data_IF_725044302839
#
_entry.id   IF_725044302839
#
_cell.length_a   1.000
_cell.length_b   1.000
_cell.length_c   1.000
_cell.angle_alpha   90.00
_cell.angle_beta   90.00
_cell.angle_gamma   90.00
#
_symmetry.space_group_name_H-M   'P 1'
#
loop_
_entity.id
_entity.type
_entity.pdbx_description
1 polymer ?
#
# COMPACT_ATOMS: atom_id res chain seq x y z
N UNK A 1 18.71 29.05 -90.30
CA UNK A 1 20.44 29.42 -90.01
C UNK A 1 20.49 29.89 -88.51
N UNK A 2 20.73 29.79 -87.61
CA UNK A 2 20.80 28.31 -86.67
C UNK A 2 21.38 28.39 -85.79
N UNK A 3 21.03 27.82 -84.77
CA UNK A 3 21.64 27.34 -83.34
C UNK A 3 21.29 28.01 -82.37
N UNK A 4 20.35 27.04 -81.52
CA UNK A 4 20.53 27.20 -80.37
C UNK A 4 21.13 27.47 -78.79
N UNK A 5 20.90 28.14 -78.04
CA UNK A 5 20.56 28.36 -76.64
C UNK A 5 21.82 27.69 -75.88
N UNK A 6 21.55 28.34 -74.21
CA UNK A 6 20.90 27.62 -73.09
C UNK A 6 19.66 27.96 -72.34
N UNK A 7 18.91 27.46 -71.87
CA UNK A 7 18.33 27.50 -70.43
C UNK A 7 19.08 28.07 -69.41
N UNK A 8 18.64 28.72 -68.13
CA UNK A 8 18.97 29.03 -67.17
C UNK A 8 17.87 29.36 -66.29
N UNK A 9 18.12 28.10 -64.98
CA UNK A 9 17.84 27.88 -63.74
C UNK A 9 16.82 29.35 -63.32
N UNK A 10 15.60 29.64 -63.05
CA UNK A 10 14.81 30.26 -62.16
C UNK A 10 15.27 29.53 -60.61
N UNK A 11 15.25 30.30 -59.63
CA UNK A 11 15.96 29.83 -58.00
C UNK A 11 14.55 29.46 -57.45
N UNK A 12 14.08 28.66 -57.08
CA UNK A 12 12.63 27.94 -56.00
C UNK A 12 14.00 27.97 -54.60
N UNK A 13 14.07 29.22 -54.37
CA UNK A 13 14.75 29.44 -53.10
C UNK A 13 13.64 30.04 -52.13
N UNK A 14 12.54 30.08 -51.71
CA UNK A 14 11.98 30.49 -50.70
C UNK A 14 10.85 29.77 -49.97
N UNK A 15 10.71 28.44 -49.86
CA UNK A 15 9.99 28.16 -49.08
C UNK A 15 10.23 26.55 -48.01
N UNK A 16 11.27 26.51 -47.78
CA UNK A 16 12.01 25.40 -47.17
C UNK A 16 12.26 26.27 -45.54
N UNK A 17 12.47 27.65 -45.37
CA UNK A 17 13.17 28.53 -44.47
C UNK A 17 11.92 28.39 -43.42
N UNK A 18 10.69 28.76 -44.18
CA UNK A 18 9.42 29.05 -43.43
C UNK A 18 8.98 27.71 -42.38
N UNK A 19 8.83 26.61 -43.43
CA UNK A 19 8.53 25.37 -42.63
C UNK A 19 9.22 24.90 -41.50
N UNK A 20 10.81 25.05 -41.67
CA UNK A 20 11.69 24.44 -40.32
C UNK A 20 11.96 25.60 -39.51
N UNK A 21 11.03 26.68 -39.14
CA UNK A 21 11.15 27.28 -38.01
C UNK A 21 9.21 26.95 -36.86
N UNK A 22 8.17 26.68 -38.07
CA UNK A 22 7.11 26.01 -37.55
C UNK A 22 7.30 24.76 -37.15
N UNK A 23 8.03 24.00 -37.76
CA UNK A 23 8.94 22.75 -37.16
C UNK A 23 9.22 22.31 -36.12
N UNK A 24 10.11 23.16 -35.65
CA UNK A 24 11.03 23.28 -34.77
C UNK A 24 10.22 24.16 -33.48
N UNK A 25 9.35 25.01 -33.67
CA UNK A 25 8.40 25.62 -32.61
C UNK A 25 6.85 24.62 -31.70
N UNK A 26 6.81 23.93 -32.76
CA UNK A 26 5.66 22.93 -32.73
C UNK A 26 6.41 21.43 -32.05
N UNK A 27 7.55 20.96 -31.98
CA UNK A 27 8.10 20.46 -31.35
C UNK A 27 8.58 19.97 -30.27
N UNK A 28 9.04 21.98 -30.32
CA UNK A 28 9.24 22.49 -28.52
C UNK A 28 8.04 22.16 -27.46
N UNK A 29 6.93 22.52 -28.05
CA UNK A 29 5.37 22.58 -27.05
C UNK A 29 5.15 21.35 -26.85
N UNK A 30 5.15 19.99 -27.59
CA UNK A 30 5.08 18.72 -27.31
C UNK A 30 5.87 18.08 -25.99
N UNK A 31 7.03 18.75 -26.04
CA UNK A 31 7.85 18.27 -24.39
C UNK A 31 6.42 18.82 -23.38
N UNK A 32 5.14 18.15 -23.22
CA UNK A 32 4.39 17.62 -22.17
C UNK A 32 5.51 17.87 -21.00
N UNK A 33 4.76 18.50 -20.01
CA UNK A 33 5.20 17.98 -18.28
C UNK A 33 4.51 16.85 -18.24
N UNK A 34 5.73 15.80 -18.35
CA UNK A 34 5.68 14.65 -17.91
C UNK A 34 5.73 14.86 -15.89
N UNK A 35 3.91 15.39 -16.09
CA UNK A 35 3.93 15.62 -14.37
C UNK A 35 4.44 14.31 -14.24
N UNK A 36 5.66 13.94 -13.06
CA UNK A 36 6.33 13.02 -12.12
C UNK A 36 5.15 12.92 -11.59
N UNK A 37 4.04 12.28 -11.83
CA UNK A 37 3.10 11.99 -10.80
C UNK A 37 3.80 11.06 -9.65
N UNK A 38 3.77 11.89 -8.08
CA UNK A 38 4.05 10.81 -7.27
C UNK A 38 3.01 9.41 -7.16
N UNK A 39 3.78 8.66 -6.89
CA UNK A 39 2.96 7.35 -6.39
C UNK A 39 1.46 7.59 -5.63
N UNK A 40 -0.09 7.77 -5.91
CA UNK A 40 -0.51 8.34 -4.74
C UNK A 40 -0.79 6.53 -3.77
N UNK A 41 -1.62 7.55 -3.19
CA UNK A 41 -2.17 6.47 -2.19
C UNK A 41 -3.05 6.32 -1.75
N UNK A 42 -3.99 5.26 -2.17
CA UNK A 42 -5.80 4.99 -1.65
C UNK A 42 -5.79 4.21 -0.96
N UNK A 43 -6.64 4.78 0.16
CA UNK A 43 -7.43 3.73 1.34
C UNK A 43 -8.68 3.33 1.24
N UNK A 44 -9.42 2.25 1.39
CA UNK A 44 -10.70 1.64 1.48
C UNK A 44 -10.95 1.34 3.13
N UNK A 45 -11.61 1.88 3.65
CA UNK A 45 -12.03 1.48 5.25
C UNK A 45 -13.15 1.07 5.42
N UNK A 46 -13.31 -0.88 5.76
CA UNK A 46 -14.70 -1.25 5.60
C UNK A 46 -15.07 -1.91 6.94
N UNK A 47 -16.02 -0.88 7.43
CA UNK A 47 -16.65 -1.65 8.73
C UNK A 47 -17.89 -2.28 8.12
N UNK A 48 -17.88 -4.09 8.57
CA UNK A 48 -19.33 -4.46 8.21
C UNK A 48 -20.24 -4.53 9.14
N UNK A 49 -21.11 -5.38 9.04
CA UNK A 49 -22.55 -5.40 9.72
C UNK A 49 -21.85 -5.58 11.40
N UNK A 50 -22.33 -4.80 12.37
CA UNK A 50 -21.77 -5.17 13.83
C UNK A 50 -22.73 -6.09 14.59
N UNK A 51 -23.51 -6.70 14.63
CA UNK A 51 -24.42 -7.54 15.06
C UNK A 51 -24.69 -7.26 16.53
N UNK A 52 -24.50 -6.00 17.09
CA UNK A 52 -24.96 -5.68 18.29
C UNK A 52 -24.57 -4.02 18.56
N UNK A 53 -24.99 -3.37 19.10
CA UNK A 53 -24.69 -1.52 19.46
C UNK A 53 -23.37 -2.27 20.32
N UNK A 54 -23.02 -3.16 21.41
CA UNK A 54 -21.50 -2.82 21.81
C UNK A 54 -20.69 -3.01 20.38
N UNK A 55 -20.48 -3.69 19.66
CA UNK A 55 -19.76 -4.24 18.44
C UNK A 55 -19.83 -2.61 17.51
N UNK A 56 -20.81 -2.20 17.29
CA UNK A 56 -21.02 -1.14 16.76
C UNK A 56 -20.34 0.43 16.96
N UNK A 57 -20.71 0.25 18.23
CA UNK A 57 -19.44 1.32 18.75
C UNK A 57 -18.25 1.18 18.69
N UNK A 58 -17.63 0.00 19.34
CA UNK A 58 -16.30 -0.45 19.17
C UNK A 58 -15.47 -0.18 17.63
N UNK A 59 -16.20 -0.55 16.52
CA UNK A 59 -16.16 -0.76 15.46
C UNK A 59 -16.03 0.75 15.26
N UNK A 60 -17.06 1.41 15.30
CA UNK A 60 -16.81 2.86 15.56
C UNK A 60 -15.53 3.40 15.68
N UNK A 61 -14.86 3.24 16.86
CA UNK A 61 -14.00 4.04 17.38
C UNK A 61 -12.49 3.72 16.49
N UNK A 62 -12.70 2.43 16.07
CA UNK A 62 -11.66 1.68 15.21
C UNK A 62 -11.45 2.46 14.31
N UNK A 63 -12.70 2.92 13.41
CA UNK A 63 -12.29 3.03 12.08
C UNK A 63 -12.20 4.54 12.40
N UNK A 64 -13.01 5.37 13.12
CA UNK A 64 -12.54 6.93 13.20
C UNK A 64 -11.34 6.88 14.00
N UNK A 65 -10.71 6.24 14.21
CA UNK A 65 -9.25 6.79 14.77
C UNK A 65 -8.77 6.60 13.85
N UNK A 66 -8.72 5.34 13.07
CA UNK A 66 -7.82 5.39 11.59
C UNK A 66 -8.01 5.88 10.47
N UNK A 67 -9.37 6.54 10.55
CA UNK A 67 -9.62 7.72 9.32
C UNK A 67 -9.36 8.68 9.94
N UNK A 68 -8.79 9.46 10.78
CA UNK A 68 -8.61 10.66 11.53
C UNK A 68 -7.20 10.59 11.25
N UNK A 69 -6.14 9.37 11.72
CA UNK A 69 -4.66 8.94 10.94
C UNK A 69 -4.63 9.41 10.12
N UNK A 70 -5.48 8.54 9.09
CA UNK A 70 -5.04 9.20 7.26
C UNK A 70 -5.73 10.33 6.84
N UNK A 71 -6.57 10.99 7.56
CA UNK A 71 -6.67 12.28 6.65
C UNK A 71 -6.00 13.17 7.48
N UNK A 72 -5.88 13.30 8.68
CA UNK A 72 -4.83 14.51 9.31
C UNK A 72 -3.44 14.65 9.66
N UNK A 73 -3.09 13.39 9.60
CA UNK A 73 -1.67 13.00 9.93
C UNK A 73 -1.07 12.92 8.89
N UNK A 74 -1.45 11.51 8.51
CA UNK A 74 -0.90 11.14 6.59
C UNK A 74 -1.56 12.06 5.38
N UNK A 75 -2.35 13.00 5.48
CA UNK A 75 -2.49 14.35 4.63
C UNK A 75 -3.48 13.27 3.42
N UNK A 76 -4.37 12.29 3.52
CA UNK A 76 -4.78 11.84 2.56
C UNK A 76 -5.93 12.65 1.79
N UNK A 77 -5.98 12.73 0.45
CA UNK A 77 -7.19 13.78 -0.03
C UNK A 77 -8.10 13.10 0.20
N UNK A 78 -9.31 13.74 0.25
CA UNK A 78 -10.75 13.47 0.71
C UNK A 78 -11.34 12.35 -0.96
N UNK A 79 -10.53 12.48 -1.80
CA UNK A 79 -11.12 11.61 -2.97
C UNK A 79 -10.09 10.23 -3.19
N UNK A 80 -9.13 10.23 -2.51
CA UNK A 80 -8.55 9.00 -1.76
C UNK A 80 -8.62 8.51 -1.12
N UNK A 81 -9.69 9.01 -0.13
CA UNK A 81 -9.95 7.97 1.34
C UNK A 81 -11.78 7.86 0.91
N UNK A 82 -11.70 6.59 1.18
CA UNK A 82 -13.22 5.80 1.08
C UNK A 82 -14.01 4.78 2.00
N UNK A 83 -14.47 5.07 2.55
CA UNK A 83 -15.23 4.69 4.14
C UNK A 83 -16.58 3.74 3.82
N UNK A 84 -16.44 3.03 4.10
CA UNK A 84 -17.80 2.16 4.19
C UNK A 84 -18.05 1.62 5.40
N UNK A 85 -19.59 1.44 6.02
CA UNK A 85 -19.50 1.00 7.72
C UNK A 85 -21.03 0.46 7.35
N UNK A 86 -21.36 0.19 8.76
CA UNK A 86 -22.78 -0.52 8.83
C UNK A 86 -23.88 0.38 8.46
N UNK A 87 -24.12 1.84 8.63
CA UNK A 87 -24.46 2.91 8.27
C UNK A 87 -24.20 3.87 7.51
N UNK A 88 -24.85 4.51 6.49
CA UNK A 88 -24.51 5.26 5.61
C UNK A 88 -24.29 6.52 6.58
N UNK A 89 -23.75 7.85 6.51
CA UNK A 89 -23.49 9.18 6.84
C UNK A 89 -22.89 10.09 5.85
N UNK A 90 -22.85 11.20 6.32
CA UNK A 90 -21.89 12.65 5.29
C UNK A 90 -20.59 11.84 5.02
N UNK A 91 -20.40 11.81 4.16
CA UNK A 91 -18.94 11.26 3.37
C UNK A 91 -18.17 9.58 3.94
N UNK A 92 -19.64 9.24 4.04
CA UNK A 92 -19.80 7.64 4.66
C UNK A 92 -20.68 6.90 3.86
N UNK A 93 -20.27 5.53 2.70
CA UNK A 93 -21.27 4.74 2.17
C UNK A 93 -21.62 3.74 3.32
N UNK A 94 -22.75 3.13 2.83
CA UNK A 94 -23.14 1.93 3.89
C UNK A 94 -22.18 1.04 3.02
N UNK A 95 -21.93 -0.09 3.63
CA UNK A 95 -20.83 -1.13 3.47
C UNK A 95 -21.51 -2.72 3.07
N UNK A 96 -22.98 -2.36 1.79
CA UNK A 96 -23.06 -3.65 1.13
C UNK A 96 -22.47 -4.02 0.20
N UNK A 97 -22.20 -5.13 -0.28
CA UNK A 97 -21.79 -5.96 -1.53
C UNK A 97 -22.02 -5.07 -2.85
N UNK A 98 -22.57 -4.09 -2.98
CA UNK A 98 -22.87 -3.10 -4.22
C UNK A 98 -21.87 -2.38 -4.27
N UNK A 99 -21.91 -1.34 -2.95
CA UNK A 99 -21.03 -0.35 -2.66
C UNK A 99 -19.60 -0.72 -2.52
N UNK A 100 -19.05 -1.99 -1.94
CA UNK A 100 -17.72 -2.30 -1.92
C UNK A 100 -17.03 -2.70 -3.94
N UNK A 101 -18.19 -3.80 -4.28
CA UNK A 101 -18.06 -3.55 -5.70
C UNK A 101 -17.95 -2.54 -6.60
N UNK A 102 -18.90 -1.38 -6.32
CA UNK A 102 -18.46 -0.09 -6.69
C UNK A 102 -17.82 0.92 -6.74
N UNK A 103 -17.06 0.86 -5.58
CA UNK A 103 -15.64 1.21 -5.07
C UNK A 103 -14.69 0.88 -5.88
N UNK A 104 -14.22 -0.24 -5.57
CA UNK A 104 -13.10 -1.35 -6.06
C UNK A 104 -12.69 -1.22 -7.54
N UNK A 105 -13.57 -1.29 -8.54
CA UNK A 105 -15.10 -1.10 -9.39
C UNK A 105 -14.08 0.73 -9.82
N UNK A 106 -14.06 1.46 -9.27
CA UNK A 106 -14.00 2.84 -9.64
C UNK A 106 -12.59 2.89 -9.32
N UNK A 107 -11.40 2.72 -8.53
CA UNK A 107 -10.47 2.33 -7.85
C UNK A 107 -9.49 1.81 -8.79
N UNK A 108 -10.20 0.77 -9.58
CA UNK A 108 -9.29 -0.13 -10.85
C UNK A 108 -9.21 0.79 -11.88
N UNK A 109 -10.01 1.60 -11.91
CA UNK A 109 -10.09 2.89 -13.49
C UNK A 109 -9.20 4.02 -13.09
N UNK A 110 -8.80 3.88 -11.89
CA UNK A 110 -7.81 4.95 -11.54
C UNK A 110 -6.55 5.07 -11.40
N UNK A 111 -6.49 3.90 -10.51
CA UNK A 111 -5.18 3.67 -9.77
C UNK A 111 -4.33 3.17 -11.19
N UNK A 112 -2.86 4.01 -10.69
CA UNK A 112 -1.38 3.01 -11.61
C UNK A 112 -0.95 2.43 -10.96
N UNK A 113 0.01 1.51 -11.77
CA UNK A 113 0.88 1.02 -11.20
C UNK A 113 2.26 0.99 -10.51
N UNK A 114 2.15 2.37 -10.33
CA UNK A 114 3.03 2.66 -9.34
C UNK A 114 2.49 3.19 -8.06
N UNK A 115 0.76 3.41 -7.72
CA UNK A 115 0.49 3.70 -6.46
C UNK A 115 -0.23 2.88 -5.63
N UNK A 116 -0.20 3.17 -4.23
CA UNK A 116 -0.33 1.70 -3.27
C UNK A 116 -1.81 1.91 -2.58
N UNK A 117 -2.46 1.00 -2.40
CA UNK A 117 -3.98 0.64 -2.02
C UNK A 117 -4.11 -0.03 -0.95
N UNK A 118 -4.58 1.02 0.16
CA UNK A 118 -4.89 -0.16 1.09
C UNK A 118 -6.60 -0.29 1.27
N UNK A 119 -6.81 -1.77 1.93
CA UNK A 119 -8.44 -1.96 2.11
C UNK A 119 -7.87 -3.01 3.52
N UNK A 120 -8.65 -2.32 4.28
CA UNK A 120 -8.54 -2.50 5.51
C UNK A 120 -10.38 -2.73 5.98
N UNK A 121 -10.38 -4.00 6.80
CA UNK A 121 -11.47 -5.08 7.01
C UNK A 121 -11.76 -5.09 8.60
N UNK A 122 -12.76 -4.46 8.94
CA UNK A 122 -12.99 -3.98 10.45
C UNK A 122 -14.46 -4.68 10.30
N UNK A 123 -14.45 -5.69 11.17
CA UNK A 123 -15.56 -6.40 12.21
C UNK A 123 -16.36 -8.01 11.78
N UNK A 124 -17.04 -8.59 11.77
CA UNK A 124 -17.20 -10.30 11.78
C UNK A 124 -16.73 -10.64 10.14
N UNK A 125 -16.30 -12.00 10.45
CA UNK A 125 -16.00 -13.08 9.58
C UNK A 125 -16.80 -14.46 9.87
N UNK A 126 -17.32 -14.85 9.41
CA UNK A 126 -17.50 -16.00 9.05
C UNK A 126 -16.88 -17.20 8.17
N UNK A 127 -16.67 -18.39 8.28
CA UNK A 127 -15.74 -19.55 7.56
C UNK A 127 -16.99 -20.91 8.40
N UNK A 128 -17.06 -21.42 7.13
CA UNK A 128 -18.49 -22.71 7.04
C UNK A 128 -17.44 -23.91 6.91
N UNK A 129 -16.44 -23.65 5.97
CA UNK A 129 -16.00 -25.34 5.28
C UNK A 129 -13.99 -25.52 5.60
N UNK A 130 -14.24 -24.23 6.33
CA UNK A 130 -12.19 -24.25 6.46
C UNK A 130 -11.77 -23.53 5.20
N UNK A 131 -12.39 -24.09 3.82
CA UNK A 131 -11.57 -23.35 2.89
C UNK A 131 -11.78 -22.11 2.00
N UNK A 132 -12.88 -21.53 2.50
CA UNK A 132 -13.50 -20.02 1.97
C UNK A 132 -13.74 -19.45 3.37
N UNK A 133 -13.69 -17.93 3.67
CA UNK A 133 -14.10 -17.28 4.12
C UNK A 133 -15.04 -16.01 3.91
N UNK A 134 -15.94 -15.63 4.23
CA UNK A 134 -16.59 -14.29 4.08
C UNK A 134 -16.51 -12.95 4.76
N UNK A 135 -16.47 -12.09 4.57
CA UNK A 135 -16.40 -11.01 5.07
C UNK A 135 -18.00 -10.28 5.61
N UNK A 136 -18.66 -10.14 6.74
CA UNK A 136 -19.60 -9.91 6.86
C UNK A 136 -20.10 -8.36 6.65
N UNK A 137 -20.81 -8.35 5.19
CA UNK A 137 -21.71 -6.84 5.06
C UNK A 137 -22.64 -7.09 5.54
N UNK A 138 -22.99 -5.49 5.26
CA UNK A 138 -24.34 -5.38 5.48
C UNK A 138 -25.55 -5.47 3.90
N UNK A 139 -26.22 -7.02 4.30
CA UNK A 139 -26.71 -7.67 3.17
C UNK A 139 -25.77 -8.68 3.14
N UNK A 140 -26.01 -9.67 1.79
CA UNK A 140 -24.96 -10.15 1.15
C UNK A 140 -23.53 -10.22 1.71
N UNK A 141 -22.90 -11.35 1.81
CA UNK A 141 -21.22 -11.31 2.25
C UNK A 141 -20.45 -11.54 0.87
N UNK A 142 -19.47 -11.01 1.12
CA UNK A 142 -18.31 -11.35 -0.15
C UNK A 142 -17.32 -12.02 0.55
N UNK A 143 -17.23 -13.23 0.03
CA UNK A 143 -16.22 -14.49 -0.02
C UNK A 143 -14.65 -14.14 -0.01
N UNK A 144 -13.45 -14.52 0.38
CA UNK A 144 -12.19 -14.25 0.44
C UNK A 144 -11.94 -14.38 -1.50
N UNK A 145 -12.50 -15.39 -1.68
CA UNK A 145 -12.23 -15.80 -3.08
C UNK A 145 -12.89 -14.88 -4.07
N UNK A 146 -13.70 -14.27 -3.64
CA UNK A 146 -14.79 -13.08 -4.79
C UNK A 146 -14.07 -11.94 -4.51
N UNK A 147 -13.47 -11.62 -3.09
CA UNK A 147 -12.64 -10.57 -2.78
C UNK A 147 -10.88 -10.46 -3.52
N UNK A 148 -10.57 -11.60 -3.76
CA UNK A 148 -9.30 -11.83 -4.37
C UNK A 148 -10.18 -11.47 -6.12
N UNK A 149 -10.55 -11.99 -6.38
CA UNK A 149 -11.13 -11.41 -8.00
C UNK A 149 -11.70 -10.17 -8.36
N UNK A 150 -12.29 -9.58 -6.89
CA UNK A 150 -12.55 -7.79 -6.96
C UNK A 150 -11.12 -7.19 -7.02
N UNK A 151 -9.94 -7.56 -6.49
CA UNK A 151 -8.44 -7.05 -5.79
C UNK A 151 -7.62 -7.27 -7.32
N UNK A 152 -7.77 -8.39 -7.64
CA UNK A 152 -6.90 -9.21 -9.09
C UNK A 152 -6.37 -7.68 -9.88
N UNK A 153 -7.28 -7.59 -10.71
CA UNK A 153 -7.01 -6.69 -11.37
C UNK A 153 -7.25 -5.15 -11.05
N UNK A 154 -6.95 -4.72 -9.52
CA UNK A 154 -5.96 -3.28 -9.91
C UNK A 154 -4.76 -3.40 -9.76
N UNK A 155 -4.38 -2.26 -10.40
CA UNK A 155 -3.04 -1.93 -10.76
C UNK A 155 -2.17 -1.47 -9.42
N UNK A 156 -1.08 -1.33 -8.76
CA UNK A 156 -0.07 -0.76 -8.13
C UNK A 156 0.02 -2.13 -6.36
N UNK A 157 0.32 -1.54 -5.45
CA UNK A 157 1.10 -2.35 -5.12
C UNK A 157 -0.52 -2.39 -3.75
N UNK A 158 -0.53 -3.61 -3.41
CA UNK A 158 -2.03 -4.02 -2.33
C UNK A 158 -1.73 -3.80 -0.98
N UNK A 159 -2.10 -3.26 -0.13
CA UNK A 159 -2.42 -3.24 1.00
C UNK A 159 -3.69 -3.97 1.89
N UNK A 160 -3.71 -5.50 1.96
CA UNK A 160 -4.84 -5.63 2.54
C UNK A 160 -5.02 -6.30 4.04
N UNK A 161 -5.66 -5.38 4.79
CA UNK A 161 -5.35 -5.93 6.25
C UNK A 161 -6.78 -6.52 6.50
N UNK A 162 -7.30 -7.50 7.21
CA UNK A 162 -8.25 -8.36 7.48
C UNK A 162 -8.46 -8.30 8.90
N UNK A 163 -9.39 -7.52 9.57
CA UNK A 163 -9.00 -7.75 11.03
C UNK A 163 -10.13 -8.99 11.38
N UNK A 164 -10.88 -9.30 11.10
CA UNK A 164 -11.85 -10.09 11.62
C UNK A 164 -11.90 -11.67 12.01
N UNK A 165 -12.92 -12.13 13.02
CA UNK A 165 -12.47 -13.48 13.05
C UNK A 165 -12.56 -14.37 11.68
N UNK A 166 -11.67 -15.33 11.70
CA UNK A 166 -11.77 -16.50 10.37
C UNK A 166 -10.88 -15.40 9.21
N UNK A 167 -10.11 -14.93 9.52
CA UNK A 167 -9.58 -13.74 8.18
C UNK A 167 -8.17 -14.91 7.40
N UNK A 168 -8.36 -16.12 7.97
CA UNK A 168 -6.55 -16.67 7.31
C UNK A 168 -7.33 -17.16 6.13
N UNK A 169 -8.22 -17.76 6.09
CA UNK A 169 -8.72 -17.93 3.94
C UNK A 169 -8.65 -16.44 3.17
N UNK A 170 -8.25 -15.30 3.84
CA UNK A 170 -8.06 -14.50 3.12
C UNK A 170 -6.23 -14.09 2.50
N UNK A 171 -6.00 -14.31 3.87
CA UNK A 171 -4.74 -14.29 3.36
C UNK A 171 -3.98 -15.49 2.24
N UNK A 172 -4.38 -16.24 1.92
CA UNK A 172 -4.13 -17.80 1.09
C UNK A 172 -4.79 -17.15 -0.22
N UNK A 173 -5.45 -16.38 -0.44
CA UNK A 173 -6.34 -16.19 -1.90
C UNK A 173 -6.31 -15.29 -2.34
N UNK A 174 -5.60 -14.25 -1.01
CA UNK A 174 -5.36 -12.47 -1.77
C UNK A 174 -3.62 -12.60 -1.79
N UNK A 175 -2.91 -13.21 -1.35
CA UNK A 175 -1.60 -13.61 -1.15
C UNK A 175 -0.82 -13.39 -3.34
N UNK A 176 -0.12 -12.86 -3.14
CA UNK A 176 0.86 -12.31 -4.24
C UNK A 176 1.78 -11.52 -4.81
N UNK A 177 2.19 -11.44 -5.69
CA UNK A 177 3.36 -10.55 -5.90
C UNK A 177 2.89 -9.38 -5.64
N UNK A 178 4.19 -8.28 -4.41
CA UNK A 178 3.59 -6.39 -4.69
C UNK A 178 2.40 -6.21 -3.56
N UNK A 179 2.05 -7.40 -3.03
CA UNK A 179 0.93 -7.40 -1.92
C UNK A 179 1.14 -7.90 -0.43
N UNK A 180 1.11 -6.91 0.39
CA UNK A 180 0.75 -7.00 2.05
C UNK A 180 -0.11 -7.90 2.40
N UNK A 181 -0.23 -8.98 2.53
CA UNK A 181 -1.80 -9.43 3.50
C UNK A 181 -1.40 -9.98 4.71
N UNK A 182 -2.44 -8.76 5.37
CA UNK A 182 -2.53 -9.64 7.14
C UNK A 182 -3.64 -9.89 7.21
N UNK A 183 -3.86 -10.97 8.54
CA UNK A 183 -4.52 -11.25 8.95
C UNK A 183 -4.66 -11.43 10.47
N UNK A 184 -5.88 -11.22 11.09
CA UNK A 184 -6.06 -11.72 12.88
C UNK A 184 -5.71 -12.97 12.90
N UNK A 185 -6.18 -13.62 12.28
CA UNK A 185 -6.19 -15.18 12.68
C UNK A 185 -5.30 -16.04 12.00
N UNK A 186 -4.75 -17.04 12.36
CA UNK A 186 -3.81 -18.25 11.02
C UNK A 186 -4.59 -19.94 11.28
N UNK A 187 -5.70 -19.55 11.44
CA UNK A 187 -6.64 -20.61 10.73
C UNK A 187 -7.93 -20.50 10.41
N UNK A 188 -8.72 -20.64 9.73
CA UNK A 188 -10.43 -20.61 9.97
C UNK A 188 -11.34 -21.11 10.84
N UNK A 189 -10.42 -21.86 11.70
CA UNK A 189 -11.21 -22.43 12.99
C UNK A 189 -11.10 -21.28 14.04
N UNK A 190 -10.59 -20.06 14.01
CA UNK A 190 -10.67 -18.76 15.01
C UNK A 190 -11.94 -17.63 14.80
N UNK A 191 -13.02 -18.43 15.22
CA UNK A 191 -13.78 -17.64 14.75
C UNK A 191 -14.44 -16.48 15.93
N UNK A 192 -14.08 -16.33 17.16
CA UNK A 192 -14.13 -15.58 18.15
C UNK A 192 -13.36 -14.09 17.68
N UNK A 193 -13.99 -13.05 18.50
CA UNK A 193 -13.67 -11.80 18.27
C UNK A 193 -12.27 -11.39 18.16
N UNK A 194 -11.62 -10.17 17.18
CA UNK A 194 -10.26 -10.32 17.61
C UNK A 194 -10.07 -8.70 18.21
N UNK A 195 -8.90 -8.69 18.62
CA UNK A 195 -8.16 -7.80 19.48
C UNK A 195 -7.50 -6.46 19.29
N UNK A 196 -6.64 -7.90 17.50
CA UNK A 196 -5.63 -6.80 16.57
C UNK A 196 -6.60 -5.46 16.10
N UNK A 197 -7.36 -5.49 15.80
CA UNK A 197 -8.05 -4.33 15.09
C UNK A 197 -7.84 -2.88 16.05
N UNK A 198 -7.75 -2.97 17.52
CA UNK A 198 -7.33 -2.10 18.49
C UNK A 198 -5.87 -1.37 18.31
N UNK A 199 -4.63 -2.76 18.30
CA UNK A 199 -3.02 -2.31 18.50
C UNK A 199 -2.86 -2.03 17.05
N UNK A 200 -3.44 -2.65 16.14
CA UNK A 200 -3.31 -1.85 14.71
C UNK A 200 -3.54 -0.55 14.23
N UNK A 201 -4.87 0.20 14.81
CA UNK A 201 -4.79 1.64 13.85
C UNK A 201 -4.16 2.50 15.75
N UNK A 202 -3.80 1.71 16.64
CA UNK A 202 -3.21 2.43 17.64
C UNK A 202 -1.57 2.55 17.13
N UNK A 203 -1.04 1.79 16.41
CA UNK A 203 0.30 1.68 15.90
C UNK A 203 0.65 2.93 15.21
N UNK A 204 -0.40 3.84 14.47
CA UNK A 204 0.23 4.42 13.49
C UNK A 204 0.29 6.21 14.63
N UNK A 205 -0.26 6.09 15.54
CA UNK A 205 -0.35 6.83 16.81
C UNK A 205 0.78 6.87 17.66
N UNK A 206 1.20 5.72 18.11
CA UNK A 206 1.84 5.52 19.05
C UNK A 206 3.42 5.54 18.63
N UNK A 207 4.61 6.20 19.25
CA UNK A 207 6.16 6.68 19.05
C UNK A 207 7.26 5.26 19.23
N UNK A 208 6.25 4.48 20.52
CA UNK A 208 7.09 2.76 20.45
C UNK A 208 6.29 1.86 19.16
N UNK A 209 5.59 2.05 18.44
CA UNK A 209 5.93 1.38 17.02
C UNK A 209 6.51 1.57 16.03
N UNK A 210 7.07 2.98 15.90
CA UNK A 210 8.39 3.07 15.06
C UNK A 210 9.56 2.79 15.81
N UNK A 211 9.58 1.50 15.68
CA UNK A 211 10.88 0.67 16.41
C UNK A 211 12.52 1.64 15.48
N UNK A 212 12.39 1.39 14.63
CA UNK A 212 13.94 1.82 13.86
C UNK A 212 13.90 3.51 13.81
N UNK A 213 13.13 4.53 14.51
CA UNK A 213 13.19 5.52 14.73
C UNK A 213 13.30 6.85 13.92
N UNK A 214 12.68 6.15 12.39
CA UNK A 214 12.79 6.82 11.15
C UNK A 214 12.26 7.86 10.75
N UNK A 215 10.69 8.06 11.62
CA UNK A 215 9.99 9.27 11.93
C UNK A 215 8.47 8.52 11.22
N UNK A 216 8.69 7.34 10.70
CA UNK A 216 7.43 6.68 10.25
C UNK A 216 7.42 4.89 10.54
N UNK A 217 5.94 4.64 10.42
CA UNK A 217 5.48 3.50 10.97
C UNK A 217 5.68 2.47 9.55
N UNK A 218 6.25 1.45 9.31
CA UNK A 218 6.11 0.34 8.16
C UNK A 218 4.89 -0.39 8.69
N UNK A 219 4.51 -1.29 7.71
CA UNK A 219 3.50 -2.08 7.58
C UNK A 219 4.08 -3.28 8.66
N UNK A 220 5.41 -3.47 8.57
CA UNK A 220 5.71 -4.62 9.38
C UNK A 220 5.91 -4.16 11.12
N UNK A 221 6.33 -2.88 11.26
CA UNK A 221 6.17 -2.44 12.33
C UNK A 221 4.41 -2.09 12.93
N UNK A 222 3.74 -2.04 12.01
CA UNK A 222 2.41 -2.00 12.91
C UNK A 222 1.79 -3.42 12.96
N UNK A 223 2.24 -4.19 12.30
CA UNK A 223 1.50 -5.70 12.73
C UNK A 223 2.58 -6.22 13.63
N UNK A 224 3.70 -5.37 14.02
CA UNK A 224 4.65 -6.39 14.99
C UNK A 224 3.97 -5.30 16.32
N UNK A 225 4.22 -4.71 16.13
CA UNK A 225 3.02 -3.61 17.54
C UNK A 225 1.66 -4.35 17.69
N UNK A 226 0.68 -4.71 16.94
CA UNK A 226 -0.45 -5.12 16.99
C UNK A 226 -0.26 -6.48 17.33
N UNK A 227 0.48 -7.21 16.83
CA UNK A 227 0.82 -8.90 17.21
C UNK A 227 1.15 -8.80 18.27
N UNK A 228 2.66 -7.76 19.41
CA UNK A 228 2.49 -7.59 20.48
C UNK A 228 1.47 -7.51 21.89
N UNK A 229 0.51 -6.41 21.01
CA UNK A 229 -0.66 -5.96 21.74
C UNK A 229 -1.65 -7.49 22.15
N UNK A 230 -1.98 -7.90 20.82
CA UNK A 230 -2.88 -9.31 21.18
C UNK A 230 -2.04 -10.07 22.31
N UNK A 231 -0.86 -10.68 21.91
CA UNK A 231 -0.62 -10.81 23.09
C UNK A 231 -1.02 -11.12 24.38
N UNK A 232 -0.71 -9.47 24.47
CA UNK A 232 -0.68 -8.43 26.25
C UNK A 232 -1.70 -9.03 26.44
N UNK A 233 -2.65 -8.72 25.67
CA UNK A 233 -4.02 -8.15 25.78
C UNK A 233 -4.91 -9.86 26.56
N UNK A 234 -4.51 -10.88 25.76
CA UNK A 234 -4.26 -12.27 26.27
C UNK A 234 -3.78 -12.51 27.77
N UNK A 235 -3.06 -12.43 27.94
CA UNK A 235 -1.52 -12.59 28.88
C UNK A 235 -2.36 -11.81 30.45
N UNK A 236 -2.47 -10.19 29.87
CA UNK A 236 -3.68 -9.45 31.08
C UNK A 236 -4.91 -10.12 31.54
N UNK A 237 -5.29 -10.65 30.87
CA UNK A 237 -6.57 -11.49 31.31
C UNK A 237 -6.32 -13.05 31.70
N UNK A 238 -5.64 -13.86 32.12
CA UNK A 238 -5.13 -15.11 32.44
C UNK A 238 -5.98 -15.61 31.15
N UNK A 239 -5.84 -15.43 30.13
CA UNK A 239 -6.53 -16.04 29.05
C UNK A 239 -5.32 -16.97 28.17
N UNK A 240 -5.46 -18.24 27.80
CA UNK A 240 -4.48 -18.86 26.60
C UNK A 240 -4.98 -17.60 25.06
N UNK A 241 -4.38 -17.53 24.98
CA UNK A 241 -4.00 -16.86 23.44
C UNK A 241 -4.19 -17.51 22.25
N UNK A 242 -5.45 -17.17 21.85
CA UNK A 242 -6.32 -17.86 20.77
C UNK A 242 -6.44 -17.25 19.15
N UNK A 243 -5.92 -15.89 19.64
CA UNK A 243 -5.94 -15.02 18.41
C UNK A 243 -4.09 -14.45 17.45
N UNK A 244 -3.94 -15.58 16.66
CA UNK A 244 -2.91 -15.07 16.33
C UNK A 244 -2.62 -15.02 14.91
N UNK A 245 -2.24 -13.43 14.97
CA UNK A 245 -2.01 -12.36 13.63
C UNK A 245 -0.75 -12.76 12.79
N UNK A 246 -1.18 -13.07 11.17
CA UNK A 246 -0.61 -13.35 10.55
C UNK A 246 -0.30 -12.52 9.02
N UNK A 247 0.76 -12.09 8.74
CA UNK A 247 1.50 -11.39 7.32
C UNK A 247 2.09 -12.41 6.49
N UNK A 248 1.71 -12.25 5.02
CA UNK A 248 2.45 -12.76 3.87
C UNK A 248 2.39 -11.36 3.08
N UNK A 249 3.89 -11.32 2.76
CA UNK A 249 4.36 -10.59 1.53
C UNK A 249 4.86 -10.83 0.78
N UNK A 250 5.28 -12.14 0.63
CA UNK A 250 6.07 -12.79 -0.78
C UNK A 250 4.81 -13.59 -1.35
N UNK A 251 3.95 -13.54 -1.37
CA UNK A 251 2.60 -14.25 -1.88
C UNK A 251 2.48 -15.41 -1.92
N UNK A 252 3.49 -16.63 -1.21
CA UNK A 252 3.14 -17.96 -0.96
C UNK A 252 2.30 -18.13 -0.67
N UNK A 253 1.61 -17.36 0.19
CA UNK A 253 0.05 -17.83 1.15
C UNK A 253 0.05 -18.43 2.44
N UNK A 254 1.35 -18.56 2.86
CA UNK A 254 1.72 -19.46 4.25
C UNK A 254 2.22 -17.81 4.88
N UNK A 255 1.24 -17.10 5.82
CA UNK A 255 1.37 -16.41 6.48
C UNK A 255 2.90 -16.48 7.49
N UNK A 256 3.19 -15.68 8.39
CA UNK A 256 3.86 -15.34 9.21
C UNK A 256 3.64 -14.89 10.74
N UNK A 257 3.66 -15.43 11.93
CA UNK A 257 3.37 -14.33 12.93
C UNK A 257 5.00 -13.71 13.14
N UNK A 258 4.18 -12.17 14.01
CA UNK A 258 5.50 -11.06 14.34
C UNK A 258 7.15 -11.63 14.58
N UNK A 259 6.61 -13.18 15.73
CA UNK A 259 7.94 -13.22 16.24
C UNK A 259 8.74 -14.40 16.12
N UNK A 260 7.75 -15.10 14.84
CA UNK A 260 8.43 -16.71 14.21
C UNK A 260 9.54 -15.98 12.94
N UNK A 261 10.58 -16.95 12.98
CA UNK A 261 11.64 -16.56 11.56
C UNK A 261 10.72 -17.16 10.18
N UNK A 262 11.23 -16.21 9.30
CA UNK A 262 10.57 -17.18 8.24
C UNK A 262 11.22 -16.04 6.62
N UNK A 263 10.38 -15.83 5.42
CA UNK A 263 10.70 -14.82 4.33
C UNK A 263 9.72 -14.09 4.74
N UNK A 264 9.00 -13.61 5.24
CA UNK A 264 8.16 -12.59 5.38
C UNK A 264 8.63 -11.31 6.00
N UNK A 265 7.83 -9.80 5.66
CA UNK A 265 8.27 -9.17 6.51
C UNK A 265 9.24 -8.37 5.08
N UNK A 266 9.75 -8.50 4.11
CA UNK A 266 10.96 -7.70 3.61
C UNK A 266 10.39 -6.34 2.42
N UNK A 267 9.28 -6.80 2.06
CA UNK A 267 8.29 -6.05 1.55
C UNK A 267 7.53 -5.20 2.54
N UNK A 268 7.12 -5.86 3.85
CA UNK A 268 6.37 -5.03 4.55
C UNK A 268 7.37 -3.85 5.48
N UNK A 269 8.40 -4.04 5.77
CA UNK A 269 9.61 -2.87 6.11
C UNK A 269 9.62 -1.60 5.41
N UNK A 270 9.45 -1.98 3.93
CA UNK A 270 10.00 -0.81 3.09
C UNK A 270 7.97 -0.07 2.52
N UNK A 271 6.89 -0.95 3.48
CA UNK A 271 5.75 -0.59 2.75
C UNK A 271 5.57 0.50 3.94
N UNK A 272 5.30 1.72 3.51
CA UNK A 272 4.83 2.68 4.28
C UNK A 272 2.93 3.40 4.21
N UNK A 273 2.00 3.50 4.89
CA UNK A 273 0.89 4.17 4.66
C UNK A 273 1.25 5.69 4.24
N UNK A 274 1.81 5.95 5.35
CA UNK A 274 2.00 7.45 5.28
C UNK A 274 2.76 8.07 3.66
N UNK A 275 1.96 8.70 2.74
CA UNK A 275 3.12 8.89 1.18
C UNK A 275 3.86 9.72 1.61
N UNK A 276 4.89 9.85 0.91
CA UNK A 276 5.73 10.11 0.76
C UNK A 276 5.72 11.96 0.58
N UNK A 277 5.97 12.92 1.03
CA UNK A 277 5.36 14.34 1.06
C UNK A 277 5.81 14.79 -0.29
N UNK A 278 4.50 15.24 -0.77
CA UNK A 278 3.92 16.33 -2.27
C UNK A 278 5.18 17.78 -2.06
N UNK A 279 5.31 17.82 -1.28
CA UNK A 279 6.73 18.66 -1.11
C UNK A 279 7.72 18.86 -1.88
N UNK A 280 8.35 17.29 -2.06
CA UNK A 280 8.77 17.17 -3.04
C UNK A 280 8.86 17.11 -3.99
N UNK A 281 7.50 17.18 -4.57
CA UNK A 281 6.55 17.36 -6.08
C UNK A 281 7.31 18.97 -6.15
N UNK A 282 7.57 19.97 -5.74
CA UNK A 282 7.90 20.99 -5.68
C UNK A 282 9.32 21.27 -6.11
N UNK A 283 10.14 20.13 -5.73
CA UNK A 283 11.92 20.19 -5.34
C UNK A 283 11.93 19.10 -6.13
N UNK A 284 12.03 18.76 -7.09
CA UNK A 284 12.26 17.49 -8.24
C UNK A 284 13.40 17.17 -7.21
N UNK A 285 14.55 18.06 -7.14
CA UNK A 285 15.34 17.39 -6.48
C UNK A 285 15.45 16.50 -5.32
N UNK A 286 14.76 17.10 -3.94
CA UNK A 286 14.44 16.55 -3.26
C UNK A 286 13.30 15.39 -3.64
N UNK A 287 12.99 15.19 -4.67
CA UNK A 287 11.92 13.96 -4.88
C UNK A 287 12.53 12.87 -5.57
N UNK A 288 13.74 13.30 -6.41
CA UNK A 288 14.51 12.34 -6.73
C UNK A 288 15.75 11.53 -5.71
N UNK A 289 15.84 12.46 -4.43
CA UNK A 289 16.43 11.99 -3.40
C UNK A 289 15.70 10.57 -2.03
N UNK A 290 14.45 11.30 -2.14
CA UNK A 290 13.71 10.41 -1.26
C UNK A 290 13.36 9.17 -1.97
N UNK A 291 12.69 8.99 -3.73
CA UNK A 291 12.80 8.04 -4.44
C UNK A 291 14.01 7.20 -4.23
N UNK A 292 15.33 7.91 -4.51
CA UNK A 292 16.71 7.14 -4.20
C UNK A 292 16.71 6.26 -2.62
N UNK A 293 16.45 6.99 -1.70
CA UNK A 293 16.46 6.56 -0.57
C UNK A 293 15.12 5.17 -0.51
N UNK A 294 13.94 5.24 -0.65
CA UNK A 294 13.27 4.31 -1.05
C UNK A 294 13.56 3.13 -1.16
N UNK A 295 14.28 3.24 -3.14
CA UNK A 295 15.26 2.59 -3.74
C UNK A 295 16.23 1.52 -2.88
N UNK A 296 16.72 2.26 -2.12
CA UNK A 296 18.11 1.93 -1.40
C UNK A 296 17.40 1.14 -0.60
N UNK A 297 16.83 1.31 0.53
CA UNK A 297 15.74 0.56 1.57
C UNK A 297 15.54 -0.79 1.04
N UNK A 298 14.71 -0.32 0.12
CA UNK A 298 13.97 -2.03 -1.00
C UNK A 298 15.01 -2.65 -0.60
N UNK A 299 16.41 -2.34 -1.77
CA UNK A 299 17.68 -2.92 -1.98
C UNK A 299 18.05 -3.72 -0.63
N UNK A 300 18.15 -2.87 0.54
CA UNK A 300 19.05 -3.55 1.35
C UNK A 300 18.09 -4.38 2.09
N UNK A 301 16.65 -4.76 2.12
CA UNK A 301 15.74 -5.79 2.48
C UNK A 301 15.54 -6.84 1.32
N UNK A 302 15.46 -6.69 0.16
CA UNK A 302 15.88 -7.55 -0.34
C UNK A 302 17.39 -8.13 -0.75
N UNK A 303 18.15 -7.52 0.18
CA UNK A 303 19.40 -8.46 0.34
C UNK A 303 19.51 -8.81 1.69
N UNK A 304 18.95 -8.39 2.57
CA UNK A 304 19.20 -9.38 3.50
C UNK A 304 18.16 -10.72 3.68
N UNK A 305 16.80 -10.80 2.79
CA UNK A 305 15.62 -11.98 2.56
C UNK A 305 16.82 -12.62 1.96
N UNK A 306 18.01 -12.76 1.18
CA UNK A 306 18.66 -13.67 0.20
C UNK A 306 20.43 -14.01 1.18
N UNK A 307 20.09 -13.55 2.09
CA UNK A 307 21.67 -13.69 3.18
C UNK A 307 21.78 -14.98 3.22
N UNK A 308 20.96 -15.44 3.44
CA UNK A 308 21.39 -17.45 3.73
C UNK A 308 21.36 -18.23 2.24
N UNK A 309 21.23 -17.57 1.19
CA UNK A 309 21.74 -18.43 -0.14
C UNK A 309 23.14 -17.14 -0.57
N UNK A 310 23.80 -16.73 0.15
CA UNK A 310 25.09 -15.87 -0.26
C UNK A 310 26.27 -15.88 0.75
N UNK A 311 27.48 -16.33 -0.22
CA UNK A 311 28.95 -16.30 1.05
C UNK A 311 28.86 -15.13 1.85
N UNK A 312 29.09 -15.28 3.55
CA UNK A 312 29.35 -14.09 3.89
C UNK A 312 29.92 -12.65 3.46
N UNK A 313 31.06 -13.22 3.36
CA UNK A 313 32.16 -11.47 2.74
C UNK A 313 31.41 -11.09 1.41
N UNK A 314 30.71 -11.81 0.25
CA UNK A 314 30.02 -10.92 -0.37
C UNK A 314 28.87 -10.27 -0.44
N UNK A 315 28.06 -11.04 0.53
CA UNK A 315 27.08 -9.93 1.37
C UNK A 315 27.32 -8.96 2.56
N UNK A 316 28.44 -8.95 2.95
CA UNK A 316 28.68 -8.09 3.98
C UNK A 316 29.36 -6.67 3.19
N UNK A 317 29.78 -7.17 1.89
CA UNK A 317 30.34 -6.14 0.59
C UNK A 317 29.07 -5.20 0.08
N UNK A 318 27.98 -6.29 -0.71
CA UNK A 318 27.28 -5.33 -0.66
C UNK A 318 26.02 -4.94 -0.23
N UNK A 319 26.07 -5.29 1.11
CA UNK A 319 25.03 -4.62 2.56
C UNK A 319 26.13 -3.40 2.67
N UNK A 320 27.77 -3.27 3.04
CA UNK A 320 28.36 -2.38 2.82
C UNK A 320 27.83 -0.95 2.57
N UNK A 321 28.15 -1.40 0.65
CA UNK A 321 28.05 -0.23 -0.42
C UNK A 321 26.47 0.28 -0.62
N UNK A 322 25.34 -0.61 -0.34
CA UNK A 322 24.03 -0.14 0.23
C UNK A 322 24.15 1.02 1.05
N UNK A 323 24.70 0.24 2.29
CA UNK A 323 24.54 1.07 3.45
C UNK A 323 24.99 2.57 3.44
N UNK A 324 26.06 2.52 3.29
CA UNK A 324 26.98 3.98 2.95
C UNK A 324 25.71 4.73 1.84
N UNK A 325 25.88 4.37 0.52
CA UNK A 325 24.77 5.41 -0.33
C UNK A 325 23.45 5.46 0.45
N UNK A 326 22.62 4.76 1.42
CA UNK A 326 21.73 5.40 1.80
C UNK A 326 21.78 6.36 2.88
N UNK A 327 23.39 6.37 3.44
CA UNK A 327 24.23 7.59 4.44
C UNK A 327 24.15 8.35 3.82
N UNK A 328 24.76 8.91 2.68
CA UNK A 328 24.70 9.79 1.68
C UNK A 328 23.70 10.61 1.41
N UNK A 329 22.55 9.98 0.85
CA UNK A 329 21.29 10.22 0.35
C UNK A 329 20.62 10.39 1.55
N UNK A 330 20.54 10.60 2.78
CA UNK A 330 20.10 11.05 3.88
C UNK A 330 20.49 12.16 4.55
N UNK A 331 21.95 12.39 4.73
CA UNK A 331 22.63 13.39 4.82
C UNK A 331 22.02 14.50 3.62
N UNK A 332 22.24 14.16 2.54
CA UNK A 332 21.50 15.01 1.53
C UNK A 332 20.13 15.87 1.84
N UNK A 333 19.40 14.53 1.64
CA UNK A 333 17.94 14.91 2.30
C UNK A 333 18.06 16.45 3.10
N UNK A 334 18.64 15.74 4.49
CA UNK A 334 18.56 16.46 5.57
C UNK A 334 19.35 18.25 5.06
N UNK A 335 20.09 18.28 4.61
CA UNK A 335 20.24 19.72 4.29
C UNK A 335 19.60 20.35 3.31
N UNK A 336 18.83 19.57 2.48
CA UNK A 336 17.77 20.13 1.80
C UNK A 336 16.21 20.46 2.62
N UNK A 337 15.91 19.85 3.48
CA UNK A 337 14.79 19.88 4.28
C UNK A 337 14.97 20.89 5.46
#
# INVERSE_FOLDING_TARGET
MDSEAPMGLEISACEKVKNAVTAAAAVLLLLGFASTAFADHYAIVITGAAGGEAYAQKYDKWRLSFVTTLREKFHYPDDHLVVLADTDSAGVLKATRENVRRVLGDLRKRATKDDQILVLLIGHGTSLDGEDAKFNLVGPDLSASEWADLLKPIPGTLVFVDTTSGSFPFLRKIAGRGRVVVTSTDSAAQLFETAFPEFFVKAFDDPAADVDKNGRVSMWEAFSYASAGVRHWFEQRGRLATERPLLDDTGAGIGREAQNPGGDGAVARVTYLEPETASAAGDGALGALLKRKADLEAQIEALKARKDAMPPDQYDAELEKLVLALARVTQQIRTKS
#
